data_IF_134857508295
#
_entry.id   IF_134857508295
#
_cell.length_a   1.000
_cell.length_b   1.000
_cell.length_c   1.000
_cell.angle_alpha   90.00
_cell.angle_beta   90.00
_cell.angle_gamma   90.00
#
_symmetry.space_group_name_H-M   'P 1'
#
loop_
_entity.id
_entity.type
_entity.pdbx_description
1 polymer ?
#
# COMPACT_ATOMS: atom_id res chain seq x y z
N UNK A 1 29.21 21.65 -13.54
CA UNK A 1 28.14 20.80 -13.31
C UNK A 1 26.44 20.58 -12.45
N UNK A 2 25.75 20.53 -13.21
CA UNK A 2 24.72 20.99 -12.27
C UNK A 2 24.00 20.34 -10.80
N UNK A 3 23.52 20.88 -9.89
CA UNK A 3 23.91 20.03 -8.65
C UNK A 3 22.86 19.28 -8.75
N UNK A 4 22.03 19.32 -9.78
CA UNK A 4 20.72 18.22 -10.02
C UNK A 4 21.42 17.16 -10.48
N UNK A 5 22.60 17.23 -11.15
CA UNK A 5 23.14 16.14 -11.62
C UNK A 5 23.92 15.12 -10.53
N UNK A 6 24.48 15.77 -9.78
CA UNK A 6 25.29 15.48 -8.33
C UNK A 6 24.18 15.18 -7.29
N UNK A 7 23.09 15.52 -7.07
CA UNK A 7 22.01 14.76 -6.40
C UNK A 7 21.48 13.40 -6.78
N UNK A 8 21.41 13.52 -8.83
CA UNK A 8 20.81 12.24 -9.06
C UNK A 8 21.86 11.12 -9.63
N UNK A 9 23.28 11.43 -9.50
CA UNK A 9 24.54 10.40 -9.15
C UNK A 9 25.13 10.29 -7.62
N UNK A 10 24.70 11.17 -6.68
CA UNK A 10 24.56 10.97 -5.49
C UNK A 10 23.12 9.74 -4.75
N UNK A 11 23.02 8.79 -5.71
CA UNK A 11 22.91 7.46 -5.18
C UNK A 11 24.20 6.69 -4.00
N UNK A 12 23.65 6.38 -3.03
CA UNK A 12 24.48 5.87 -1.80
C UNK A 12 24.19 4.29 -2.52
N UNK A 13 24.96 4.24 -4.06
CA UNK A 13 24.62 3.02 -4.25
C UNK A 13 25.87 2.06 -3.78
N UNK A 14 25.96 1.34 -2.18
CA UNK A 14 26.81 0.25 -2.33
C UNK A 14 26.89 -0.29 -3.46
N UNK A 15 27.54 -0.80 -4.06
CA UNK A 15 27.71 -1.90 -4.84
C UNK A 15 26.69 -3.23 -4.58
N UNK A 16 25.94 -3.79 -5.10
CA UNK A 16 25.14 -5.52 -5.61
C UNK A 16 26.42 -6.22 -5.22
N UNK A 17 27.35 -5.64 -3.70
CA UNK A 17 28.44 -6.67 -3.36
C UNK A 17 27.92 -8.64 -3.55
N UNK A 18 29.14 -9.25 -4.34
CA UNK A 18 28.77 -10.52 -4.71
C UNK A 18 28.34 -11.37 -4.03
N UNK A 19 27.86 -12.25 -4.18
CA UNK A 19 27.90 -13.98 -3.40
C UNK A 19 29.39 -14.31 -2.51
N UNK A 20 29.17 -13.70 -1.29
CA UNK A 20 30.38 -14.28 0.10
C UNK A 20 31.57 -12.92 0.10
N UNK A 21 30.88 -11.91 1.41
CA UNK A 21 31.30 -11.72 2.17
C UNK A 21 30.55 -11.25 3.55
N UNK A 22 30.95 -12.50 4.17
CA UNK A 22 30.48 -12.08 5.94
C UNK A 22 30.74 -11.09 6.78
N UNK A 23 30.34 -10.04 6.43
CA UNK A 23 31.10 -8.69 6.86
C UNK A 23 29.61 -8.38 7.89
N UNK A 24 30.07 -7.52 9.20
CA UNK A 24 28.86 -7.34 9.80
C UNK A 24 28.48 -5.96 9.41
N UNK A 25 26.94 -5.75 8.48
CA UNK A 25 26.20 -5.11 7.80
C UNK A 25 25.99 -4.95 9.62
N UNK A 26 25.82 -3.42 10.12
CA UNK A 26 25.30 -2.86 11.01
C UNK A 26 24.04 -2.82 10.37
N UNK A 27 22.57 -3.90 10.90
CA UNK A 27 21.91 -3.94 10.25
C UNK A 27 20.97 -3.06 10.76
N UNK A 28 20.73 -1.37 10.01
CA UNK A 28 19.78 -0.28 10.45
C UNK A 28 18.40 -0.90 10.56
N UNK A 29 18.36 -1.75 11.74
CA UNK A 29 16.72 -1.63 11.93
C UNK A 29 16.05 -0.70 12.59
N UNK A 30 15.18 -0.32 11.69
CA UNK A 30 13.81 0.41 11.38
C UNK A 30 13.35 -0.19 12.81
N UNK A 31 12.78 0.73 13.49
CA UNK A 31 11.34 0.87 14.57
C UNK A 31 9.83 -0.27 13.52
N UNK A 32 9.80 -1.28 13.99
CA UNK A 32 8.60 -1.99 13.22
C UNK A 32 7.23 -0.99 12.99
N UNK A 33 7.11 -0.07 13.63
CA UNK A 33 5.30 0.45 14.15
C UNK A 33 5.69 1.67 12.55
N UNK A 34 7.18 2.31 12.44
CA UNK A 34 7.25 2.95 11.68
C UNK A 34 7.03 1.92 9.68
N UNK A 35 7.98 0.86 10.03
CA UNK A 35 7.36 0.43 8.58
C UNK A 35 6.13 -0.43 8.85
N UNK A 36 4.92 -0.18 9.54
CA UNK A 36 4.11 -0.79 9.68
C UNK A 36 2.80 0.41 8.99
N UNK A 37 3.26 1.46 9.39
CA UNK A 37 2.71 2.77 8.84
C UNK A 37 3.05 2.69 7.34
N UNK A 38 4.25 2.64 7.03
CA UNK A 38 4.32 2.89 5.85
C UNK A 38 3.95 1.44 5.21
N UNK A 39 3.53 0.69 5.31
CA UNK A 39 3.38 -0.72 4.52
C UNK A 39 1.41 -0.43 5.10
N UNK A 40 0.83 0.05 6.09
CA UNK A 40 -0.31 0.42 6.39
C UNK A 40 -0.93 1.53 5.70
N UNK A 41 -0.19 2.43 5.12
CA UNK A 41 -0.85 3.30 3.95
C UNK A 41 -0.67 2.84 2.47
N UNK A 42 -0.39 1.42 2.31
CA UNK A 42 -0.89 0.62 0.88
C UNK A 42 -2.07 -0.42 1.60
N UNK A 43 -2.51 -0.54 2.32
CA UNK A 43 -3.38 -1.51 2.45
C UNK A 43 -4.57 -0.18 3.29
N UNK A 44 -4.41 0.75 3.66
CA UNK A 44 -5.38 2.24 4.05
C UNK A 44 -5.84 2.61 2.89
N UNK A 45 -5.02 2.89 1.44
CA UNK A 45 -5.43 2.93 0.38
C UNK A 45 -6.59 2.27 -0.59
N UNK A 46 -6.47 0.61 0.25
CA UNK A 46 -7.23 0.22 -0.38
C UNK A 46 -8.77 -0.32 0.39
N UNK A 47 -8.92 0.06 1.77
CA UNK A 47 -9.72 0.41 2.62
C UNK A 47 -10.51 1.76 1.93
N UNK A 48 -9.90 2.85 1.22
CA UNK A 48 -10.60 3.57 0.77
C UNK A 48 -11.81 3.43 0.09
N UNK A 49 -11.63 2.69 -0.96
CA UNK A 49 -12.55 2.09 -2.14
C UNK A 49 -12.96 1.07 -1.97
N UNK A 50 -12.60 -0.23 -1.56
CA UNK A 50 -13.15 -1.25 -1.24
C UNK A 50 -14.02 -1.94 -0.90
N UNK A 51 -14.43 -1.38 0.52
CA UNK A 51 -15.89 -1.02 1.06
C UNK A 51 -17.08 -0.67 0.07
N UNK A 52 -16.70 0.53 -0.03
CA UNK A 52 -17.93 1.39 -1.05
C UNK A 52 -18.13 -0.01 -2.12
N UNK A 53 -17.19 -0.19 -2.75
CA UNK A 53 -17.60 -1.29 -4.10
C UNK A 53 -18.18 -2.35 -3.13
N UNK A 54 -17.99 -2.85 -2.59
CA UNK A 54 -18.84 -3.89 -1.18
C UNK A 54 -19.82 -3.77 -1.16
N UNK A 55 -20.33 -2.86 -0.61
CA UNK A 55 -21.48 -2.01 -0.49
C UNK A 55 -22.94 -1.93 -1.80
N UNK A 56 -22.31 -0.93 -2.99
CA UNK A 56 -22.69 -1.15 -4.04
C UNK A 56 -23.20 -2.13 -4.67
N UNK A 57 -22.08 -3.57 -4.65
CA UNK A 57 -22.27 -4.70 -5.39
C UNK A 57 -22.95 -5.63 -4.89
N UNK A 58 -23.05 -5.68 -3.02
CA UNK A 58 -23.44 -6.56 -2.24
C UNK A 58 -24.68 -5.88 -1.29
N UNK A 59 -25.14 -4.88 -1.16
CA UNK A 59 -25.99 -3.90 -0.02
C UNK A 59 -25.79 -4.33 1.14
N UNK A 60 -26.77 -5.06 1.81
CA UNK A 60 -26.84 -5.50 3.27
C UNK A 60 -26.17 -6.70 3.48
N UNK A 61 -25.63 -7.18 2.46
CA UNK A 61 -24.85 -8.42 2.56
C UNK A 61 -22.89 -8.22 2.77
N UNK A 62 -22.45 -6.73 2.36
CA UNK A 62 -21.63 -6.26 2.13
C UNK A 62 -20.37 -6.53 3.56
N UNK A 63 -21.17 -6.05 4.73
CA UNK A 63 -20.42 -6.42 6.36
C UNK A 63 -20.38 -7.97 6.45
N UNK A 64 -21.04 -8.90 6.03
CA UNK A 64 -20.55 -9.80 6.11
C UNK A 64 -19.78 -10.80 5.02
N UNK A 65 -19.46 -10.00 3.75
CA UNK A 65 -18.98 -11.03 2.24
C UNK A 65 -17.18 -9.85 3.09
N UNK A 66 -17.28 -9.19 3.62
CA UNK A 66 -15.93 -8.37 4.35
C UNK A 66 -15.00 -8.85 5.51
N UNK A 67 -16.20 -10.04 6.44
CA UNK A 67 -15.94 -10.57 7.77
C UNK A 67 -15.41 -11.62 7.08
N UNK A 68 -15.79 -12.28 6.07
CA UNK A 68 -15.25 -13.79 5.55
C UNK A 68 -13.93 -13.24 4.72
N UNK A 69 -14.18 -12.46 3.91
CA UNK A 69 -12.22 -11.81 3.48
C UNK A 69 -11.69 -11.59 4.72
N UNK A 70 -12.01 -11.23 5.65
CA UNK A 70 -10.79 -10.77 7.01
C UNK A 70 -10.45 -12.15 7.78
N UNK A 71 -11.51 -13.47 7.79
CA UNK A 71 -11.42 -14.42 8.69
C UNK A 71 -10.64 -15.24 6.92
N UNK A 72 -10.49 -15.19 5.98
CA UNK A 72 -9.78 -16.03 5.50
C UNK A 72 -8.10 -15.38 5.08
N UNK A 73 -7.90 -14.45 5.35
CA UNK A 73 -7.01 -13.44 5.98
C UNK A 73 -6.41 -13.86 6.87
N UNK A 74 -6.74 -14.05 8.08
CA UNK A 74 -6.58 -14.71 9.55
C UNK A 74 -6.27 -16.01 9.07
N UNK A 75 -7.10 -16.68 8.70
CA UNK A 75 -6.58 -18.42 8.81
C UNK A 75 -6.05 -18.94 7.33
N UNK A 76 -6.07 -18.40 6.42
CA UNK A 76 -5.88 -18.70 5.62
C UNK A 76 -3.96 -17.97 5.34
N UNK A 77 -4.40 -16.91 4.85
CA UNK A 77 -2.71 -15.81 4.65
C UNK A 77 -1.73 -15.81 5.59
N UNK A 78 -2.61 -15.19 6.66
CA UNK A 78 -1.46 -14.99 8.07
C UNK A 78 -0.74 -16.30 8.30
N UNK A 79 -0.99 -17.50 8.52
CA UNK A 79 0.00 -18.48 8.68
C UNK A 79 1.02 -19.27 7.54
N UNK A 80 0.14 -18.86 6.18
CA UNK A 80 1.32 -19.09 5.37
C UNK A 80 2.57 -17.93 5.03
N UNK A 81 2.14 -16.81 5.67
CA UNK A 81 2.99 -15.76 5.77
C UNK A 81 4.11 -16.00 6.80
N UNK A 82 3.57 -16.30 8.21
CA UNK A 82 3.93 -16.60 9.28
C UNK A 82 5.57 -17.72 8.88
N UNK A 83 5.18 -18.64 8.00
CA UNK A 83 6.17 -19.82 7.90
C UNK A 83 7.01 -19.86 6.30
N UNK A 84 6.45 -18.76 5.80
CA UNK A 84 6.98 -17.70 5.08
C UNK A 84 8.32 -17.16 5.84
N UNK A 85 7.79 -16.60 6.65
CA UNK A 85 9.06 -15.22 7.35
C UNK A 85 9.75 -16.23 8.09
N UNK A 86 9.42 -17.40 8.60
CA UNK A 86 10.58 -18.25 9.34
C UNK A 86 11.04 -19.02 8.49
N UNK A 87 10.76 -19.32 7.02
CA UNK A 87 11.77 -19.81 6.33
C UNK A 87 12.86 -18.55 5.29
N UNK A 88 12.47 -17.40 5.73
CA UNK A 88 13.35 -16.26 4.87
C UNK A 88 13.72 -15.71 5.65
N UNK A 89 14.15 -15.62 6.71
CA UNK A 89 14.75 -14.83 7.67
C UNK A 89 15.95 -13.50 7.21
N UNK A 90 16.50 -13.91 6.15
CA UNK A 90 17.41 -12.87 5.23
C UNK A 90 16.52 -11.59 4.19
N UNK A 91 15.36 -12.22 4.12
CA UNK A 91 14.38 -11.32 3.42
C UNK A 91 14.81 -11.70 1.90
N UNK A 92 15.17 -12.92 1.56
CA UNK A 92 15.76 -13.56 0.22
C UNK A 92 13.92 -13.28 -0.38
N UNK A 93 13.01 -13.60 0.43
CA UNK A 93 11.51 -12.70 -0.28
C UNK A 93 10.82 -14.52 -0.99
N UNK A 94 9.48 -14.87 -0.69
CA UNK A 94 8.85 -15.59 -1.29
C UNK A 94 9.22 -16.16 -2.64
N UNK A 95 9.59 -15.58 -3.62
CA UNK A 95 9.91 -15.68 -4.74
C UNK A 95 11.54 -16.59 -4.81
N UNK A 96 12.30 -15.94 -4.19
CA UNK A 96 13.61 -16.74 -4.08
C UNK A 96 13.89 -17.99 -3.47
N UNK A 97 12.65 -18.43 -2.73
CA UNK A 97 12.09 -19.71 -1.46
C UNK A 97 11.45 -20.56 -2.81
N UNK A 98 10.73 -20.27 -3.66
CA UNK A 98 10.34 -20.85 -4.63
C UNK A 98 11.02 -21.61 -5.58
N UNK A 99 11.79 -20.42 -6.35
CA UNK A 99 12.74 -20.61 -6.85
C UNK A 99 14.00 -21.41 -7.08
N UNK A 100 14.23 -21.83 -5.58
CA UNK A 100 15.13 -23.18 -5.40
C UNK A 100 14.59 -24.18 -5.20
N UNK A 101 13.24 -24.20 -5.25
CA UNK A 101 12.44 -25.49 -5.67
C UNK A 101 11.95 -26.38 -7.02
N UNK A 102 12.42 -25.40 -7.72
CA UNK A 102 11.84 -25.46 -9.27
C UNK A 102 13.42 -25.82 -10.05
N UNK A 103 13.24 -26.76 -11.12
CA UNK A 103 14.71 -27.10 -12.03
C UNK A 103 14.70 -26.20 -12.81
N UNK A 104 16.23 -25.68 -12.85
CA UNK A 104 17.00 -24.58 -14.04
C UNK A 104 15.75 -23.82 -14.49
N UNK A 105 15.61 -23.84 -15.70
CA UNK A 105 14.78 -22.89 -16.90
C UNK A 105 13.30 -23.02 -16.50
N UNK A 106 12.48 -23.87 -15.48
CA UNK A 106 11.13 -23.92 -15.25
C UNK A 106 11.44 -23.06 -14.13
N UNK A 107 12.33 -22.73 -13.08
CA UNK A 107 12.29 -21.54 -11.57
C UNK A 107 12.39 -20.06 -12.73
N UNK A 108 13.01 -19.97 -14.03
CA UNK A 108 13.87 -18.70 -14.37
C UNK A 108 12.03 -18.15 -15.21
N UNK A 109 11.52 -18.95 -15.43
CA UNK A 109 10.05 -18.77 -16.17
C UNK A 109 9.18 -18.52 -15.22
N UNK A 110 9.21 -19.28 -14.12
CA UNK A 110 8.31 -18.96 -13.02
C UNK A 110 8.89 -17.80 -12.39
N UNK A 111 9.85 -17.24 -11.80
CA UNK A 111 10.40 -15.80 -11.40
C UNK A 111 9.91 -14.89 -12.01
N UNK A 112 10.35 -14.79 -13.58
CA UNK A 112 9.60 -13.80 -14.74
C UNK A 112 8.37 -13.03 -14.50
N UNK A 113 7.53 -14.70 -14.42
CA UNK A 113 6.09 -14.20 -14.30
C UNK A 113 5.23 -13.41 -12.89
N UNK A 114 6.40 -14.33 -11.68
CA UNK A 114 5.77 -13.72 -10.63
C UNK A 114 6.49 -12.30 -10.65
N UNK A 115 7.28 -12.16 -11.16
CA UNK A 115 7.81 -10.62 -11.09
C UNK A 115 7.23 -9.44 -12.31
N UNK A 116 6.54 -9.85 -13.46
CA UNK A 116 5.65 -9.58 -14.06
C UNK A 116 4.22 -9.51 -13.56
N UNK A 117 4.11 -10.32 -12.71
CA UNK A 117 2.06 -10.15 -12.21
C UNK A 117 2.46 -8.88 -10.85
N UNK A 118 3.78 -9.38 -10.11
CA UNK A 118 3.85 -7.85 -9.14
C UNK A 118 3.96 -6.81 -9.42
N UNK A 119 5.03 -6.56 -10.25
CA UNK A 119 5.32 -5.20 -11.37
C UNK A 119 3.22 -4.64 -11.89
N UNK A 120 2.93 -5.57 -12.58
CA UNK A 120 1.46 -5.73 -12.84
C UNK A 120 0.07 -4.87 -11.84
N UNK A 121 1.32 -5.43 -10.23
CA UNK A 121 -0.15 -5.27 -9.44
C UNK A 121 0.18 -4.19 -8.54
N UNK A 122 2.00 -3.50 -8.73
CA UNK A 122 1.92 -2.11 -8.02
C UNK A 122 1.67 -1.39 -9.59
N UNK A 123 1.69 -1.41 -10.58
CA UNK A 123 1.03 -0.10 -11.32
C UNK A 123 -0.40 0.36 -11.30
N UNK A 124 -1.22 -0.92 -10.58
CA UNK A 124 -3.16 -1.04 -10.64
C UNK A 124 -2.78 -0.45 -9.79
N UNK A 125 -2.28 -0.89 -8.34
CA UNK A 125 -2.56 -0.26 -7.13
C UNK A 125 -2.17 1.26 -7.12
N UNK A 126 -1.15 1.81 -7.66
CA UNK A 126 -0.71 3.42 -7.56
C UNK A 126 -1.81 3.81 -8.07
N UNK A 127 -2.05 3.48 -9.47
CA UNK A 127 -3.22 3.58 -10.44
C UNK A 127 -4.53 4.16 -9.87
N UNK A 128 -4.91 3.34 -9.04
CA UNK A 128 -6.27 3.19 -8.39
C UNK A 128 -6.51 3.63 -7.63
N UNK A 129 -5.33 3.63 -6.67
CA UNK A 129 -5.23 5.12 -5.47
C UNK A 129 -5.18 6.32 -6.13
N UNK A 130 -4.32 6.39 -6.56
CA UNK A 130 -4.05 7.66 -7.45
C UNK A 130 -5.36 8.69 -8.01
N UNK A 131 -5.81 7.46 -8.96
CA UNK A 131 -7.65 7.84 -9.67
C UNK A 131 -8.31 8.32 -8.49
N UNK A 132 -8.70 7.48 -7.06
CA UNK A 132 -9.47 7.70 -6.40
C UNK A 132 -9.57 8.82 -5.54
N UNK A 133 -7.73 9.21 -5.28
CA UNK A 133 -7.38 10.09 -4.56
C UNK A 133 -7.95 11.37 -5.48
N UNK A 134 -7.85 11.29 -6.80
CA UNK A 134 -8.60 12.52 -7.69
C UNK A 134 -9.68 12.49 -7.56
N UNK A 135 -10.57 11.09 -8.00
CA UNK A 135 -11.55 11.76 -7.86
C UNK A 135 -12.42 12.63 -6.44
N UNK A 136 -11.51 12.02 -5.25
CA UNK A 136 -12.14 12.80 -3.89
C UNK A 136 -12.09 13.94 -4.09
N UNK A 137 -10.83 14.91 -4.62
CA UNK A 137 -10.48 16.47 -5.03
C UNK A 137 -11.52 17.07 -5.85
N UNK A 138 -12.00 16.11 -6.91
CA UNK A 138 -12.65 16.69 -7.81
C UNK A 138 -14.20 16.84 -7.10
N UNK A 139 -14.52 15.85 -6.48
CA UNK A 139 -16.24 15.90 -6.04
C UNK A 139 -15.72 16.84 -4.42
N UNK A 140 -15.01 17.40 -4.43
CA UNK A 140 -15.09 18.08 -3.01
C UNK A 140 -15.84 19.39 -3.37
N UNK A 141 -16.93 19.73 -2.70
CA UNK A 141 -17.39 20.95 -3.12
C UNK A 141 -16.68 22.13 -2.35
N UNK A 142 -15.86 22.29 -1.67
CA UNK A 142 -14.62 23.40 -1.76
C UNK A 142 -13.77 23.15 -2.74
N UNK A 143 -13.71 22.52 -4.12
CA UNK A 143 -12.61 22.05 -5.24
C UNK A 143 -13.00 23.51 -6.21
N UNK A 144 -12.15 24.03 -6.59
CA UNK A 144 -12.12 25.13 -7.39
C UNK A 144 -12.72 24.61 -8.34
N UNK A 145 -13.98 25.62 -9.16
CA UNK A 145 -14.32 24.82 -10.39
C UNK A 145 -13.30 24.50 -11.71
N UNK A 146 -12.25 25.10 -11.61
CA UNK A 146 -11.40 24.96 -12.86
C UNK A 146 -10.45 23.80 -12.71
N UNK A 147 -10.46 22.70 -11.83
CA UNK A 147 -9.75 21.45 -11.77
C UNK A 147 -11.29 20.28 -12.43
N UNK A 148 -12.85 21.06 -12.27
CA UNK A 148 -13.45 19.34 -13.05
C UNK A 148 -13.24 19.24 -14.36
N UNK A 149 -13.29 17.76 -14.69
CA UNK A 149 -13.01 17.69 -15.77
C UNK A 149 -11.64 17.37 -16.30
N UNK A 150 -10.30 17.27 -15.47
CA UNK A 150 -8.81 17.65 -15.49
C UNK A 150 -8.29 16.10 -14.67
N UNK A 151 -9.11 14.93 -14.47
CA UNK A 151 -9.19 13.81 -13.83
C UNK A 151 -7.85 13.21 -14.03
N UNK A 152 -7.52 13.11 -15.68
CA UNK A 152 -6.11 12.07 -15.93
C UNK A 152 -4.55 12.86 -15.91
N UNK A 153 -4.70 14.68 -15.72
CA UNK A 153 -3.78 15.35 -15.68
C UNK A 153 -3.71 15.30 -13.81
N UNK A 154 -4.46 15.62 -12.55
CA UNK A 154 -4.25 15.56 -11.72
C UNK A 154 -3.89 14.35 -11.31
N UNK A 155 -4.44 12.98 -11.72
CA UNK A 155 -4.21 11.47 -11.33
C UNK A 155 -2.47 11.60 -11.72
N UNK A 156 -2.47 11.56 -12.89
CA UNK A 156 -0.96 12.07 -13.25
C UNK A 156 0.13 12.54 -12.12
N UNK A 157 -0.37 14.16 -11.94
CA UNK A 157 0.61 14.75 -10.85
C UNK A 157 0.55 14.00 -9.56
N UNK A 158 -0.21 13.73 -8.72
CA UNK A 158 -0.13 12.78 -7.46
C UNK A 158 0.48 11.65 -8.10
N UNK A 159 0.62 10.97 -8.90
CA UNK A 159 1.57 9.79 -9.38
C UNK A 159 2.92 10.50 -9.04
N UNK A 160 3.69 11.58 -9.73
CA UNK A 160 4.29 12.35 -10.11
C UNK A 160 5.21 12.98 -8.65
N UNK A 161 4.16 13.01 -7.56
CA UNK A 161 4.12 13.49 -6.68
C UNK A 161 5.02 12.50 -5.64
N UNK A 162 4.17 11.66 -5.38
CA UNK A 162 4.54 10.40 -4.73
C UNK A 162 5.88 10.14 -4.84
N UNK A 163 6.17 9.97 -6.27
CA UNK A 163 7.20 9.62 -7.19
C UNK A 163 8.65 10.54 -6.92
N UNK A 164 7.98 11.33 -6.65
CA UNK A 164 9.26 12.67 -6.48
C UNK A 164 9.66 12.60 -4.82
N UNK A 165 8.76 12.17 -4.23
CA UNK A 165 8.48 12.18 -2.28
C UNK A 165 9.49 10.81 -2.15
N UNK A 166 9.46 10.06 -2.96
CA UNK A 166 10.20 8.99 -3.03
C UNK A 166 11.26 8.77 -3.19
N UNK A 167 12.17 9.41 -4.46
CA UNK A 167 13.36 10.15 -4.60
C UNK A 167 14.34 11.37 -3.97
N UNK A 168 13.22 11.91 -2.76
CA UNK A 168 13.62 13.00 -1.88
C UNK A 168 14.43 12.10 -0.80
N UNK A 169 13.71 10.94 -0.54
CA UNK A 169 14.38 9.77 0.42
C UNK A 169 13.10 9.20 1.31
N UNK A 170 13.72 7.54 1.66
CA UNK A 170 12.55 7.04 2.38
C UNK A 170 12.44 6.91 3.70
N UNK A 171 13.23 7.95 4.37
CA UNK A 171 13.04 8.50 5.65
C UNK A 171 11.95 9.14 6.00
N UNK A 172 11.92 10.66 4.77
CA UNK A 172 10.62 11.62 4.44
C UNK A 172 9.64 11.13 4.35
N UNK A 173 9.77 9.99 3.18
CA UNK A 173 8.21 9.26 2.94
C UNK A 173 7.98 8.61 4.28
N UNK A 174 8.45 7.90 5.36
CA UNK A 174 8.10 7.11 5.93
C UNK A 174 7.43 8.71 7.31
N UNK A 175 8.06 9.29 7.53
CA UNK A 175 7.68 10.65 8.16
C UNK A 175 6.20 11.07 7.89
N UNK A 176 5.78 11.48 6.21
CA UNK A 176 4.36 11.78 5.93
C UNK A 176 3.66 10.57 6.03
N UNK A 177 4.11 9.56 5.99
CA UNK A 177 3.31 8.45 6.31
C UNK A 177 2.62 8.16 7.54
N UNK A 178 3.28 8.29 8.14
CA UNK A 178 3.13 8.58 10.10
C UNK A 178 2.13 9.24 10.01
N UNK A 179 2.10 10.68 9.19
CA UNK A 179 1.45 11.47 9.87
C UNK A 179 0.18 11.25 9.05
N UNK A 180 -0.07 11.09 7.96
CA UNK A 180 -1.24 10.80 7.12
C UNK A 180 -2.20 9.20 7.62
N UNK A 181 -0.83 8.52 8.23
CA UNK A 181 -2.03 7.35 9.35
C UNK A 181 -2.42 7.33 10.44
N UNK A 182 -1.87 8.72 10.54
CA UNK A 182 -2.35 8.60 12.10
C UNK A 182 -3.70 9.80 12.31
N UNK A 183 -3.39 10.94 11.27
CA UNK A 183 -4.81 11.65 10.29
C UNK A 183 -6.15 10.77 10.04
N UNK A 184 -5.87 9.59 8.98
CA UNK A 184 -6.91 8.84 8.69
C UNK A 184 -7.44 7.88 9.63
N UNK A 185 -6.58 7.27 10.71
CA UNK A 185 -7.08 6.59 11.82
C UNK A 185 -8.20 7.48 12.60
N UNK A 186 -7.53 8.60 13.39
CA UNK A 186 -8.12 9.43 13.66
C UNK A 186 -9.74 10.05 13.34
N UNK A 187 -9.57 10.72 11.88
CA UNK A 187 -11.09 10.49 11.51
C UNK A 187 -11.96 9.70 11.23
N UNK A 188 -11.17 8.23 11.10
CA UNK A 188 -12.05 7.15 10.80
C UNK A 188 -12.88 6.79 12.28
N UNK A 189 -12.12 6.82 13.14
CA UNK A 189 -12.33 7.16 14.54
C UNK A 189 -13.93 7.40 14.81
N UNK A 190 -13.84 9.27 14.64
CA UNK A 190 -14.54 9.67 15.00
C UNK A 190 -15.98 9.88 13.98
N UNK A 191 -15.33 9.32 12.66
CA UNK A 191 -16.87 8.73 12.15
C UNK A 191 -17.61 7.85 12.50
N UNK A 192 -16.88 6.53 12.47
CA UNK A 192 -17.41 5.42 13.78
C UNK A 192 -17.98 6.09 14.65
N UNK A 193 -17.85 7.04 15.52
CA UNK A 193 -17.91 7.25 16.81
C UNK A 193 -19.69 7.84 17.18
N UNK A 194 -19.50 9.06 15.60
CA UNK A 194 -20.76 9.31 15.41
C UNK A 194 -21.78 8.61 14.39
N UNK A 195 -20.98 7.67 13.55
CA UNK A 195 -22.36 6.97 13.27
C UNK A 195 -22.95 5.78 14.10
N UNK A 196 -22.32 5.17 14.98
CA UNK A 196 -22.79 4.39 16.00
C UNK A 196 -23.75 5.49 17.21
N UNK A 197 -23.15 6.51 17.20
CA UNK A 197 -23.89 7.47 18.13
C UNK A 197 -25.76 7.79 17.29
N UNK A 198 -25.63 7.59 16.09
CA UNK A 198 -26.49 8.01 15.27
C UNK A 198 -27.71 6.80 15.05
N UNK A 199 -27.13 5.63 15.21
CA UNK A 199 -27.96 4.47 14.95
C UNK A 199 -28.35 4.20 16.60
N UNK A 200 -27.83 4.43 17.80
CA UNK A 200 -28.08 4.28 18.60
C UNK A 200 -29.41 5.68 19.07
N UNK A 201 -29.22 6.61 18.42
CA UNK A 201 -30.65 7.59 18.38
C UNK A 201 -31.90 7.72 17.72
N UNK A 202 -31.43 6.74 16.55
CA UNK A 202 -32.27 6.79 15.38
C UNK A 202 -32.56 5.17 15.00
N UNK A 203 -33.19 4.48 15.68
CA UNK A 203 -33.36 2.98 15.62
C UNK A 203 -34.10 2.34 14.30
N UNK A 204 -34.87 3.37 14.17
CA UNK A 204 -35.81 3.16 12.94
C UNK A 204 -35.52 3.70 11.49
N UNK A 205 -34.29 4.04 11.60
CA UNK A 205 -33.18 3.72 10.00
C UNK A 205 -32.78 2.46 10.06
N UNK A 206 -32.87 1.49 10.75
CA UNK A 206 -32.33 -0.23 10.51
C UNK A 206 -33.77 -0.92 9.97
N UNK A 207 -34.86 -0.16 9.59
CA UNK A 207 -35.68 -0.75 9.71
C UNK A 207 -36.80 -1.17 7.97
N UNK A 208 -35.98 -0.54 7.04
CA UNK A 208 -35.72 -1.00 5.46
C UNK A 208 -35.33 -1.94 4.70
#
# INVERSE_FOLDING_TARGET
MSALKQWFLQTDTQEPEGFHTPEAAQHHTHPWWKVMCLTGVDYFSTLGYQPGIAAIAAGAIAPFATLVLVLLTLFGALPMYRRVAAESPHGDGSISMLANLLPFWQGKIFVLCLIGFAVTGFIITITLSAADATAHIIENPFAPHWLHGKHVIITLGLIALLGAVFLKGFGEAIGIAVGLVVIYIGLNLIVLGVGLREIFTHPEALSN
#
